data_IF_668665564415
#
_entry.id   IF_668665564415
#
_cell.length_a   1.000
_cell.length_b   1.000
_cell.length_c   1.000
_cell.angle_alpha   90.00
_cell.angle_beta   90.00
_cell.angle_gamma   90.00
#
_symmetry.space_group_name_H-M   'P 1'
#
loop_
_entity.id
_entity.type
_entity.pdbx_description
1 polymer ?
#
# COMPACT_ATOMS: atom_id res chain seq x y z
N UNK A 1 5.22 -30.12 42.51
CA UNK A 1 5.29 -29.40 41.10
C UNK A 1 5.22 -27.90 41.55
N UNK A 2 5.57 -27.09 41.17
CA UNK A 2 5.37 -25.62 42.20
C UNK A 2 4.81 -24.54 41.35
N UNK A 3 3.87 -24.51 41.84
CA UNK A 3 2.52 -24.18 41.63
C UNK A 3 2.79 -22.53 40.76
N UNK A 4 4.03 -22.05 41.20
CA UNK A 4 4.72 -20.81 40.62
C UNK A 4 4.80 -20.66 39.52
N UNK A 5 5.19 -21.96 39.04
CA UNK A 5 5.63 -21.88 37.49
C UNK A 5 4.37 -22.16 36.54
N UNK A 6 3.34 -22.46 36.88
CA UNK A 6 2.19 -22.55 36.33
C UNK A 6 1.31 -21.52 36.04
N UNK A 7 1.30 -20.14 36.85
CA UNK A 7 1.20 -19.09 36.59
C UNK A 7 1.93 -18.09 35.92
N UNK A 8 3.22 -18.31 36.14
CA UNK A 8 3.78 -17.75 35.39
C UNK A 8 3.98 -18.12 33.36
N UNK A 9 3.92 -19.51 33.25
CA UNK A 9 3.64 -19.44 31.89
C UNK A 9 1.94 -19.52 31.22
N UNK A 10 0.97 -19.43 32.08
CA UNK A 10 -0.25 -19.00 31.59
C UNK A 10 -0.52 -17.46 30.98
N UNK A 11 0.31 -16.71 32.07
CA UNK A 11 0.58 -15.52 32.10
C UNK A 11 1.74 -14.55 30.88
N UNK A 12 2.25 -15.25 30.25
CA UNK A 12 3.47 -15.35 29.67
C UNK A 12 2.72 -16.02 27.96
N UNK A 13 1.50 -16.97 28.19
CA UNK A 13 0.97 -17.11 27.03
C UNK A 13 0.00 -16.41 26.53
N UNK A 14 -1.04 -15.62 27.60
CA UNK A 14 -1.51 -14.55 27.56
C UNK A 14 -0.85 -13.31 26.94
N UNK A 15 0.00 -12.79 27.75
CA UNK A 15 0.62 -11.64 26.69
C UNK A 15 0.73 -11.81 25.22
N UNK A 16 1.19 -13.07 25.12
CA UNK A 16 2.10 -13.36 23.93
C UNK A 16 0.73 -13.69 22.70
N UNK A 17 -0.46 -14.08 23.14
CA UNK A 17 -1.93 -13.96 22.52
C UNK A 17 -2.13 -12.48 22.09
N UNK A 18 -2.33 -11.73 22.71
CA UNK A 18 -2.53 -10.43 23.03
C UNK A 18 -1.70 -9.43 22.34
N UNK A 19 -0.22 -9.88 22.13
CA UNK A 19 0.26 -9.30 21.04
C UNK A 19 0.00 -9.76 19.19
N UNK A 20 -0.26 -10.94 18.84
CA UNK A 20 -0.68 -11.73 17.97
C UNK A 20 -1.72 -10.77 17.77
N UNK A 21 -2.49 -10.35 18.68
CA UNK A 21 -4.06 -10.13 18.32
C UNK A 21 -3.67 -9.02 17.31
N UNK A 22 -3.11 -7.74 18.49
CA UNK A 22 -2.94 -7.15 17.93
C UNK A 22 -1.88 -6.38 16.69
N UNK A 23 -0.68 -7.03 16.28
CA UNK A 23 -0.61 -7.79 15.27
C UNK A 23 -0.92 -7.48 14.03
N UNK A 24 -2.03 -8.76 14.15
CA UNK A 24 -2.81 -8.70 13.25
C UNK A 24 -3.88 -7.70 13.09
N UNK A 25 -4.33 -6.85 14.14
CA UNK A 25 -5.28 -5.92 14.00
C UNK A 25 -4.54 -4.63 13.08
N UNK A 26 -3.29 -4.28 13.35
CA UNK A 26 -2.72 -3.48 12.57
C UNK A 26 -2.00 -3.99 11.27
N UNK A 27 -2.45 -5.78 11.16
CA UNK A 27 -1.79 -5.87 9.87
C UNK A 27 -3.19 -6.07 8.99
N UNK A 28 -4.15 -6.29 9.20
CA UNK A 28 -5.90 -5.91 8.54
C UNK A 28 -5.61 -4.04 8.22
N UNK A 29 -5.61 -3.75 9.13
CA UNK A 29 -5.81 -2.30 9.08
C UNK A 29 -4.79 -1.82 7.46
N UNK A 30 -3.18 -1.98 7.99
CA UNK A 30 -2.28 -1.64 6.97
C UNK A 30 -3.07 -2.09 5.51
N UNK A 31 -3.15 -3.68 5.22
CA UNK A 31 -3.51 -4.12 4.09
C UNK A 31 -4.58 -3.61 3.42
N UNK A 32 -5.72 -3.09 4.71
CA UNK A 32 -7.07 -2.18 3.78
C UNK A 32 -6.64 -0.75 3.01
N UNK A 33 -5.88 -0.21 3.60
CA UNK A 33 -4.93 1.52 3.04
C UNK A 33 -4.07 1.43 2.63
N UNK A 34 -3.40 0.26 1.98
CA UNK A 34 -1.93 0.13 0.99
C UNK A 34 -3.37 0.47 -0.34
N UNK A 35 -3.85 0.05 -0.59
CA UNK A 35 -4.54 0.76 -1.93
C UNK A 35 -4.17 1.49 -2.89
N UNK A 36 -5.32 2.47 -1.27
CA UNK A 36 -5.23 3.85 -1.61
C UNK A 36 -4.18 4.83 -1.35
N UNK A 37 -2.99 4.30 -0.23
CA UNK A 37 -1.52 4.72 -0.62
C UNK A 37 -0.82 4.65 -2.04
N UNK A 38 -1.25 3.36 -2.66
CA UNK A 38 -0.48 3.43 -4.30
C UNK A 38 -1.00 4.28 -4.51
N UNK A 39 -2.45 4.65 -4.85
CA UNK A 39 -3.14 4.86 -5.96
C UNK A 39 -2.95 6.38 -5.26
N UNK A 40 -2.15 7.35 -4.01
CA UNK A 40 -1.91 8.35 -4.41
C UNK A 40 -0.66 8.39 -5.19
N UNK A 41 -0.07 7.71 -4.58
CA UNK A 41 1.28 7.69 -5.28
C UNK A 41 1.66 7.75 -7.04
N UNK A 42 0.75 7.04 -7.14
CA UNK A 42 0.30 6.96 -8.44
C UNK A 42 -0.04 8.17 -9.45
N UNK A 43 -1.00 8.47 -9.08
CA UNK A 43 -1.62 10.07 -9.42
C UNK A 43 -0.59 11.31 -9.52
N UNK A 44 0.14 10.99 -8.27
CA UNK A 44 0.89 12.32 -8.45
C UNK A 44 2.56 11.69 -8.97
N UNK A 45 2.77 10.43 -9.44
CA UNK A 45 3.52 10.20 -10.64
C UNK A 45 2.96 10.46 -11.71
N UNK A 46 1.98 10.11 -11.87
CA UNK A 46 1.56 10.56 -13.30
C UNK A 46 1.16 12.14 -13.63
N UNK A 47 1.12 13.24 -12.48
CA UNK A 47 0.50 14.15 -12.64
C UNK A 47 2.69 15.05 -13.00
N UNK A 48 3.27 14.14 -12.50
CA UNK A 48 4.98 14.70 -12.40
C UNK A 48 5.13 14.21 -14.36
N UNK A 49 4.67 12.98 -14.41
CA UNK A 49 4.92 12.79 -16.07
C UNK A 49 4.14 13.75 -16.94
N UNK A 50 3.30 14.31 -16.69
CA UNK A 50 1.97 15.31 -17.49
C UNK A 50 2.74 16.63 -17.47
N UNK A 51 3.59 16.74 -16.49
CA UNK A 51 3.89 18.21 -16.32
C UNK A 51 5.63 18.06 -17.06
N UNK A 52 5.65 16.84 -16.86
CA UNK A 52 7.29 16.46 -18.13
C UNK A 52 7.23 16.87 -19.49
N UNK A 53 6.06 15.71 -19.97
CA UNK A 53 4.85 16.00 -21.13
C UNK A 53 4.92 17.55 -21.68
N UNK A 54 4.70 18.58 -20.77
CA UNK A 54 4.59 20.11 -21.57
C UNK A 54 5.31 20.93 -21.66
N UNK A 55 6.68 20.48 -21.22
CA UNK A 55 7.57 21.37 -21.58
C UNK A 55 7.92 20.31 -23.00
N UNK A 56 8.19 21.59 -23.89
CA UNK A 56 8.13 21.30 -25.31
C UNK A 56 9.32 20.99 -25.79
N UNK A 57 10.69 20.94 -24.63
CA UNK A 57 11.76 20.33 -25.47
C UNK A 57 11.36 18.57 -25.02
N UNK A 58 10.89 18.54 -24.14
CA UNK A 58 10.45 16.70 -23.99
C UNK A 58 9.62 16.11 -24.65
N UNK A 59 8.35 17.16 -25.06
CA UNK A 59 7.47 16.45 -26.04
C UNK A 59 8.25 15.46 -26.85
N UNK A 60 8.96 15.77 -27.86
CA UNK A 60 9.38 14.75 -28.55
C UNK A 60 10.49 13.18 -28.35
N UNK A 61 10.49 14.02 -27.32
CA UNK A 61 11.51 12.90 -26.66
C UNK A 61 10.45 11.29 -26.36
N UNK A 62 10.50 10.44 -26.97
CA UNK A 62 10.04 9.21 -27.19
C UNK A 62 10.21 8.53 -25.53
N UNK A 63 10.53 8.32 -24.89
CA UNK A 63 11.11 8.24 -23.12
C UNK A 63 9.89 8.82 -22.58
N UNK A 64 9.67 10.29 -22.74
CA UNK A 64 8.55 10.82 -22.02
C UNK A 64 7.56 10.59 -22.56
N UNK A 65 7.08 10.24 -23.98
CA UNK A 65 5.98 9.57 -24.28
C UNK A 65 5.61 8.42 -23.73
N UNK A 66 6.47 7.29 -23.70
CA UNK A 66 6.43 6.13 -23.14
C UNK A 66 6.24 5.89 -22.08
N UNK A 67 6.86 7.12 -20.75
CA UNK A 67 6.66 6.98 -19.52
C UNK A 67 5.08 7.64 -19.03
N UNK A 68 4.69 9.09 -19.34
CA UNK A 68 3.22 9.17 -20.28
C UNK A 68 2.46 8.11 -19.94
N UNK A 69 2.55 7.47 -21.33
CA UNK A 69 1.60 6.50 -21.81
C UNK A 69 2.15 4.98 -20.36
N UNK A 70 2.68 4.55 -20.08
CA UNK A 70 2.84 3.58 -18.77
C UNK A 70 2.18 3.83 -17.75
N UNK A 71 2.14 5.51 -17.78
CA UNK A 71 1.50 6.41 -15.79
C UNK A 71 0.05 6.08 -16.21
N UNK A 72 -0.55 6.26 -17.59
CA UNK A 72 -1.93 5.95 -17.90
C UNK A 72 -2.24 4.44 -17.15
N UNK A 73 -1.62 3.71 -18.34
CA UNK A 73 -2.32 2.36 -18.02
C UNK A 73 -2.01 1.67 -16.81
N UNK A 74 -1.13 2.55 -15.79
CA UNK A 74 -0.57 2.21 -14.76
C UNK A 74 -2.04 2.86 -13.29
N UNK A 75 -2.65 3.97 -13.73
CA UNK A 75 -3.71 4.56 -12.94
C UNK A 75 -4.72 3.93 -13.36
N UNK A 76 -5.28 3.43 -14.50
CA UNK A 76 -6.29 2.56 -15.09
C UNK A 76 -6.18 1.24 -14.29
N UNK A 77 -5.19 0.36 -14.42
CA UNK A 77 -4.83 -0.58 -13.34
C UNK A 77 -5.09 -0.45 -12.14
N UNK A 78 -4.74 0.66 -11.64
CA UNK A 78 -4.81 0.50 -9.73
C UNK A 78 -6.13 1.09 -9.83
N UNK A 79 -6.85 1.59 -10.66
CA UNK A 79 -8.37 2.18 -10.46
C UNK A 79 -8.95 1.05 -10.56
N UNK A 80 -8.78 0.23 -11.69
CA UNK A 80 -9.75 -1.13 -11.38
C UNK A 80 -9.18 -2.51 -10.93
N UNK A 81 -8.08 -2.28 -10.76
CA UNK A 81 -7.94 -3.58 -9.58
C UNK A 81 -7.52 -3.30 -8.23
N UNK A 82 -7.13 -2.36 -8.10
CA UNK A 82 -7.02 -1.76 -6.12
C UNK A 82 -8.23 -1.02 -5.68
N UNK A 83 -8.33 -0.19 -6.54
CA UNK A 83 -9.83 1.04 -6.01
C UNK A 83 -10.81 -0.14 -5.61
N UNK A 84 -11.38 -0.72 -6.65
CA UNK A 84 -12.77 -1.62 -6.06
C UNK A 84 -12.70 -2.90 -4.84
N UNK A 85 -11.08 -3.40 -4.36
CA UNK A 85 -10.87 -4.14 -3.29
C UNK A 85 -11.05 -3.57 -2.15
N UNK A 86 -10.74 -2.14 -2.59
CA UNK A 86 -10.72 -0.73 -0.86
C UNK A 86 -11.96 -0.57 -0.53
N UNK A 87 -13.25 -0.66 -1.27
CA UNK A 87 -14.47 -0.15 -1.00
C UNK A 87 -15.79 -1.50 -0.99
N UNK A 88 -14.81 -2.64 -1.09
CA UNK A 88 -15.53 -4.02 -1.18
C UNK A 88 -15.39 -4.50 0.09
#
# INVERSE_FOLDING_TARGET
MNPNNITTTIDIALVSKSIINDLNFVSERFIIYLPLIFLIFGFIGFIGNIFTYLQAELRSNTCCIYSLCGSIIDIINLSLNLFPNYLA
#
